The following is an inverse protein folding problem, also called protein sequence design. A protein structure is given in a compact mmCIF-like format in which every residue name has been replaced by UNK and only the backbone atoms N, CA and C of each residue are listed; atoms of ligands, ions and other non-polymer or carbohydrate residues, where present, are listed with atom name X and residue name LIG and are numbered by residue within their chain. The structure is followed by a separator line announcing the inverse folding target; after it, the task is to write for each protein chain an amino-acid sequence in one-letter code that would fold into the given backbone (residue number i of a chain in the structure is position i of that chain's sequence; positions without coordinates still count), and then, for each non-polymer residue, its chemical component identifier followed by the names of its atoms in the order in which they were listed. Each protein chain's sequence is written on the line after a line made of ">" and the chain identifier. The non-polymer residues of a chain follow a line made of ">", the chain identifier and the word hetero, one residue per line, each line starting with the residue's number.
data_IF_876463783927
#
_entry.id   IF_876463783927
#
_cell.length_a   1.000
_cell.length_b   1.000
_cell.length_c   1.000
_cell.angle_alpha   90.00
_cell.angle_beta   90.00
_cell.angle_gamma   90.00
#
_symmetry.space_group_name_H-M   'P 1'
#
loop_
_entity.id
_entity.type
_entity.pdbx_description
1 polymer ?
#
# COMPACT_ATOMS: atom_id res chain seq x y z
N UNK A 1 -17.36 -23.76 5.93
CA UNK A 1 -17.49 -21.97 6.10
C UNK A 1 -18.34 -21.74 6.71
N UNK A 2 -18.42 -20.72 6.97
CA UNK A 2 -18.68 -19.61 8.01
C UNK A 2 -19.82 -18.89 7.38
N UNK A 3 -20.72 -18.33 8.38
CA UNK A 3 -21.93 -17.26 8.01
C UNK A 3 -21.38 -15.97 7.14
N UNK A 4 -20.69 -15.66 8.17
CA UNK A 4 -19.75 -14.64 7.19
C UNK A 4 -18.65 -14.29 6.01
N UNK A 5 -18.31 -15.50 5.94
CA UNK A 5 -17.59 -16.35 4.75
C UNK A 5 -18.74 -16.50 3.57
N UNK A 6 -19.67 -16.88 3.59
CA UNK A 6 -20.84 -16.84 2.83
C UNK A 6 -21.21 -15.36 2.42
N UNK A 7 -21.54 -14.83 3.21
CA UNK A 7 -21.70 -13.19 3.00
C UNK A 7 -20.75 -12.67 2.12
N UNK A 8 -19.12 -12.95 2.59
CA UNK A 8 -18.45 -11.87 2.06
C UNK A 8 -18.30 -12.71 0.68
N UNK A 9 -18.17 -14.12 0.20
CA UNK A 9 -18.20 -14.43 -0.71
C UNK A 9 -19.36 -14.40 -1.91
N UNK A 10 -20.67 -13.57 -1.28
CA UNK A 10 -21.67 -13.06 -2.36
C UNK A 10 -21.24 -11.09 -2.58
N UNK A 11 -20.26 -10.62 -1.64
CA UNK A 11 -20.60 -9.26 -1.67
C UNK A 11 -19.02 -8.92 -2.95
N UNK A 12 -18.21 -10.12 -2.72
CA UNK A 12 -17.00 -9.48 -3.94
C UNK A 12 -16.98 -10.51 -4.87
N UNK A 13 -16.08 -10.21 -6.07
CA UNK A 13 -15.92 -11.28 -7.03
C UNK A 13 -15.10 -12.18 -7.19
N UNK A 14 -13.43 -11.53 -6.22
CA UNK A 14 -12.90 -12.64 -5.81
C UNK A 14 -13.47 -13.85 -4.70
N UNK A 15 -12.19 -14.43 -3.97
CA UNK A 15 -12.98 -15.09 -2.81
C UNK A 15 -12.63 -15.32 -1.55
N UNK A 16 -13.48 -15.33 -0.78
CA UNK A 16 -13.01 -15.26 1.43
C UNK A 16 -12.75 -16.99 1.73
N UNK A 17 -11.99 -17.45 2.17
CA UNK A 17 -11.75 -18.60 3.00
C UNK A 17 -11.36 -18.25 4.06
N UNK A 18 -12.19 -19.46 5.07
CA UNK A 18 -11.94 -19.54 6.96
C UNK A 18 -11.79 -21.05 7.13
N UNK A 19 -11.12 -21.91 5.51
CA UNK A 19 -11.07 -23.11 6.32
C UNK A 19 -9.54 -23.41 6.48
N UNK A 20 -9.49 -24.74 7.26
CA UNK A 20 -7.89 -24.61 8.08
C UNK A 20 -6.90 -24.74 7.02
N UNK A 21 -6.69 -25.31 5.94
CA UNK A 21 -5.51 -25.28 5.10
C UNK A 21 -5.63 -24.07 4.57
N UNK A 22 -5.94 -23.20 4.33
CA UNK A 22 -5.79 -21.65 3.93
C UNK A 22 -5.58 -20.86 5.20
N UNK A 23 -5.89 -20.97 6.38
CA UNK A 23 -5.65 -20.19 7.62
C UNK A 23 -4.20 -20.31 7.73
N UNK A 24 -3.89 -21.88 7.25
CA UNK A 24 -2.74 -22.62 8.49
C UNK A 24 -1.07 -22.01 7.28
N UNK A 25 -1.89 -21.96 5.78
CA UNK A 25 -0.80 -21.12 5.03
C UNK A 25 -0.44 -19.48 5.05
N UNK A 26 -1.42 -18.83 5.37
CA UNK A 26 -1.48 -17.50 5.75
C UNK A 26 -0.94 -16.91 6.94
N UNK A 27 -0.65 -18.08 7.76
CA UNK A 27 -0.62 -17.75 9.42
C UNK A 27 1.26 -17.57 9.54
N UNK A 28 1.99 -18.03 8.50
CA UNK A 28 3.21 -17.81 8.61
C UNK A 28 3.75 -17.00 7.86
N UNK A 29 5.15 -15.93 7.41
CA UNK A 29 5.71 -15.38 6.56
C UNK A 29 7.02 -15.86 6.62
N UNK A 30 7.93 -15.07 6.06
CA UNK A 30 9.61 -15.16 6.60
C UNK A 30 10.17 -14.50 7.76
N UNK A 31 8.99 -14.18 8.24
CA UNK A 31 9.81 -14.11 10.19
C UNK A 31 9.57 -15.43 10.73
N UNK A 32 9.95 -14.97 12.32
CA UNK A 32 10.05 -16.76 13.29
C UNK A 32 8.90 -16.65 13.85
N UNK A 33 7.44 -15.46 13.07
CA UNK A 33 6.30 -15.51 13.67
C UNK A 33 5.13 -16.28 13.22
N UNK A 34 4.44 -16.42 14.18
CA UNK A 34 2.63 -17.42 13.47
C UNK A 34 1.45 -16.41 14.05
N UNK A 35 1.20 -16.05 13.46
CA UNK A 35 -0.54 -15.59 13.80
C UNK A 35 -1.65 -15.99 13.14
N UNK A 36 -2.45 -17.09 13.32
CA UNK A 36 -2.85 -17.41 12.51
C UNK A 36 -4.41 -16.29 12.01
N UNK A 37 -5.24 -16.18 10.86
CA UNK A 37 -6.28 -15.26 10.75
C UNK A 37 -7.51 -16.23 10.50
N UNK A 38 -8.58 -15.15 11.09
CA UNK A 38 -9.98 -15.46 10.43
C UNK A 38 -10.54 -15.64 9.36
N UNK A 39 -9.43 -15.40 8.55
CA UNK A 39 -10.29 -14.93 7.06
C UNK A 39 -9.28 -14.96 6.37
N UNK A 40 -9.53 -15.41 5.32
CA UNK A 40 -8.27 -15.01 3.77
C UNK A 40 -9.07 -14.58 3.01
N UNK A 41 -8.70 -13.05 2.28
CA UNK A 41 -9.38 -12.34 1.17
C UNK A 41 -8.68 -12.67 0.21
N UNK A 42 -8.80 -13.34 -1.45
CA UNK A 42 -8.53 -13.35 -2.68
C UNK A 42 -9.56 -11.95 -3.92
N UNK A 43 -9.03 -10.86 -3.27
CA UNK A 43 -10.03 -9.88 -4.09
C UNK A 43 -9.38 -9.73 -5.58
N UNK A 44 -10.42 -9.68 -6.34
CA UNK A 44 -10.08 -9.78 -8.29
C UNK A 44 -9.94 -8.20 -8.59
N UNK A 45 -10.33 -7.22 -7.85
CA UNK A 45 -10.46 -6.13 -8.17
C UNK A 45 -10.66 -4.81 -7.27
N UNK A 46 -10.08 -3.57 -7.55
CA UNK A 46 -9.79 -2.87 -6.33
C UNK A 46 -11.27 -2.46 -5.38
N UNK A 47 -12.47 -2.69 -5.85
CA UNK A 47 -14.03 -2.69 -5.74
C UNK A 47 -14.09 -3.80 -4.49
N UNK A 48 -13.75 -4.71 -4.87
CA UNK A 48 -13.78 -6.35 -3.93
C UNK A 48 -12.82 -5.64 -2.56
N UNK A 49 -11.84 -4.94 -2.87
CA UNK A 49 -11.20 -4.06 -1.21
C UNK A 49 -11.88 -3.42 -1.09
N UNK A 50 -12.31 -2.63 -1.25
CA UNK A 50 -13.48 -1.31 -0.99
C UNK A 50 -14.84 -2.35 -0.26
N UNK A 51 -15.37 -3.24 -0.69
CA UNK A 51 -16.47 -4.20 -0.39
C UNK A 51 -15.73 -4.21 0.93
N UNK A 52 -15.07 -5.48 0.98
CA UNK A 52 -14.42 -5.29 2.04
C UNK A 52 -14.55 -4.74 3.08
N UNK A 53 -13.46 -3.76 2.99
CA UNK A 53 -12.76 -2.69 3.56
C UNK A 53 -14.47 -2.01 4.59
N UNK A 54 -15.41 -1.36 3.47
CA UNK A 54 -16.23 -1.11 4.33
C UNK A 54 -17.39 -1.53 4.93
N UNK A 55 -17.55 -3.08 4.93
CA UNK A 55 -17.94 -3.86 5.60
C UNK A 55 -17.16 -4.39 7.31
N UNK A 56 -15.97 -4.14 6.90
CA UNK A 56 -15.13 -4.47 8.35
C UNK A 56 -15.16 -3.37 9.25
N UNK A 57 -15.30 -2.02 8.18
CA UNK A 57 -15.27 -0.69 8.93
C UNK A 57 -16.35 -0.63 9.45
N UNK A 58 -17.54 -1.00 8.88
CA UNK A 58 -19.04 -1.30 9.32
C UNK A 58 -19.11 -2.13 10.56
N UNK A 59 -18.39 -3.16 11.25
CA UNK A 59 -18.42 -3.85 12.35
C UNK A 59 -17.46 -3.55 12.96
N UNK A 60 -16.37 -3.29 13.04
CA UNK A 60 -15.35 -2.27 14.11
C UNK A 60 -16.84 -1.14 14.48
N UNK A 61 -17.38 -0.59 14.13
CA UNK A 61 -18.12 0.46 14.53
C UNK A 61 -19.26 -0.20 15.61
N UNK A 62 -19.69 -1.02 15.45
CA UNK A 62 -20.64 -1.91 16.61
C UNK A 62 -19.93 -2.04 17.75
N UNK A 63 -18.64 -1.93 18.02
CA UNK A 63 -17.28 -2.67 19.01
C UNK A 63 -17.37 -4.49 18.62
N UNK A 64 -17.08 -4.17 17.81
CA UNK A 64 -16.59 -5.76 17.43
C UNK A 64 -15.56 -5.89 15.92
N UNK A 65 -14.01 -4.87 16.66
CA UNK A 65 -12.86 -4.53 15.89
C UNK A 65 -12.40 -5.78 15.30
N UNK A 66 -11.95 -5.81 14.10
CA UNK A 66 -11.23 -7.17 13.09
C UNK A 66 -9.93 -6.25 12.29
N UNK A 67 -9.01 -7.05 13.08
CA UNK A 67 -8.01 -6.58 12.23
C UNK A 67 -7.74 -6.88 10.69
N UNK A 68 -7.27 -5.63 9.96
CA UNK A 68 -7.01 -6.28 8.52
C UNK A 68 -5.83 -5.81 7.63
N UNK A 69 -4.72 -6.85 7.14
CA UNK A 69 -3.79 -6.58 6.87
C UNK A 69 -3.42 -7.19 5.35
N UNK A 70 -3.00 -6.41 4.51
CA UNK A 70 -2.81 -6.63 3.00
C UNK A 70 -1.76 -7.66 3.49
N UNK A 71 -1.83 -8.41 2.48
CA UNK A 71 -0.83 -9.63 1.91
C UNK A 71 -0.07 -9.53 0.57
N UNK A 72 1.10 -9.09 0.11
CA UNK A 72 2.02 -9.65 -1.26
C UNK A 72 2.16 -10.73 -1.10
N UNK A 73 3.66 -11.13 -1.39
CA UNK A 73 4.03 -11.91 -1.89
C UNK A 73 4.87 -12.96 -0.29
N UNK A 74 4.50 -12.33 0.69
CA UNK A 74 4.14 -13.08 2.43
C UNK A 74 5.76 -13.08 2.21
N UNK A 75 6.60 -11.91 1.85
CA UNK A 75 8.66 -12.43 1.57
C UNK A 75 8.45 -11.55 3.19
N UNK A 76 8.02 -11.06 4.14
CA UNK A 76 8.17 -9.80 4.68
C UNK A 76 8.56 -11.12 5.88
N UNK A 77 9.94 -9.90 6.78
CA UNK A 77 10.69 -10.82 7.31
C UNK A 77 10.39 -10.05 9.23
N UNK A 78 9.29 -9.60 8.88
CA UNK A 78 9.16 -8.87 10.75
C UNK A 78 7.69 -9.07 10.89
N UNK A 79 6.52 -9.62 10.26
CA UNK A 79 5.53 -10.14 10.37
C UNK A 79 4.43 -9.31 10.06
N UNK A 80 4.86 -8.05 9.27
CA UNK A 80 3.83 -7.38 9.16
C UNK A 80 2.92 -7.40 8.30
N UNK A 81 3.08 -8.54 7.10
CA UNK A 81 1.65 -8.79 6.69
C UNK A 81 1.31 -10.27 7.16
N UNK A 82 1.00 -10.34 8.56
CA UNK A 82 0.37 -11.46 9.42
C UNK A 82 -0.57 -10.49 10.31
N UNK A 83 -1.87 -11.45 10.24
CA UNK A 83 -3.01 -10.72 10.96
C UNK A 83 -3.66 -11.94 11.54
N UNK A 84 -4.17 -11.74 12.62
CA UNK A 84 -5.70 -12.24 13.77
C UNK A 84 -6.49 -12.26 12.72
N UNK A 85 -7.22 -11.22 12.40
CA UNK A 85 -8.49 -10.96 11.52
C UNK A 85 -8.47 -11.11 10.11
N UNK A 86 -8.60 -10.08 9.47
CA UNK A 86 -8.37 -11.00 7.91
C UNK A 86 -7.19 -10.15 6.92
N UNK A 87 -6.75 -10.88 6.18
CA UNK A 87 -5.41 -11.04 5.54
C UNK A 87 -6.08 -10.80 4.05
N UNK A 88 -5.99 -9.81 3.11
CA UNK A 88 -6.44 -9.50 1.91
C UNK A 88 -5.01 -10.01 1.28
N UNK A 89 -5.02 -10.67 0.26
CA UNK A 89 -3.96 -11.01 -0.28
C UNK A 89 -3.91 -10.83 -1.80
N UNK A 90 -3.27 -9.94 -2.37
CA UNK A 90 -2.97 -8.92 -3.56
C UNK A 90 -2.80 -9.70 -4.49
N UNK A 91 -2.64 -11.60 -4.26
CA UNK A 91 -1.92 -12.32 -4.98
C UNK A 91 -2.22 -12.22 -7.16
N UNK A 92 -3.90 -11.94 -6.50
CA UNK A 92 -4.88 -11.81 -7.90
C UNK A 92 -5.06 -10.65 -8.51
N UNK A 93 -4.33 -9.99 -7.99
CA UNK A 93 -4.20 -8.20 -8.39
C UNK A 93 -2.90 -7.98 -9.07
N UNK A 94 -2.43 -9.09 -9.87
CA UNK A 94 -1.03 -8.98 -10.42
C UNK A 94 -1.17 -8.42 -11.58
N UNK A 95 -1.92 -7.82 -12.67
CA UNK A 95 -1.95 -7.49 -13.56
C UNK A 95 -1.23 -5.92 -14.41
N UNK A 96 -0.75 -5.82 -14.95
CA UNK A 96 -0.37 -4.56 -15.73
C UNK A 96 -1.29 -4.00 -16.38
N UNK A 97 -1.83 -2.45 -15.88
CA UNK A 97 -2.88 -2.17 -16.63
C UNK A 97 -2.75 -1.04 -17.85
N UNK A 98 -1.50 -0.27 -17.63
CA UNK A 98 -1.13 0.87 -19.06
C UNK A 98 0.43 0.55 -19.00
N UNK A 99 0.76 0.61 -19.85
CA UNK A 99 2.50 0.91 -20.61
C UNK A 99 2.77 2.25 -21.15
N UNK A 100 3.48 3.50 -20.65
CA UNK A 100 4.18 4.08 -21.63
C UNK A 100 5.42 4.16 -21.71
N UNK A 101 5.68 3.74 -22.77
CA UNK A 101 7.35 3.41 -22.88
C UNK A 101 8.51 4.77 -23.33
N UNK A 102 7.36 6.12 -23.88
CA UNK A 102 7.90 7.27 -24.03
C UNK A 102 8.03 7.92 -22.97
N UNK A 103 7.05 8.13 -22.09
CA UNK A 103 7.25 9.02 -20.56
C UNK A 103 7.93 7.72 -19.68
N UNK A 104 7.96 6.59 -19.78
CA UNK A 104 8.88 5.95 -18.92
C UNK A 104 8.20 5.30 -17.91
N UNK A 105 6.71 5.13 -17.80
CA UNK A 105 5.86 5.00 -17.00
C UNK A 105 4.79 3.41 -17.19
N UNK A 106 4.66 2.96 -16.17
CA UNK A 106 3.81 2.04 -15.93
C UNK A 106 2.78 1.91 -14.66
N UNK A 107 1.59 1.60 -15.33
CA UNK A 107 0.67 1.64 -14.29
C UNK A 107 0.63 -0.18 -14.06
N UNK A 108 0.37 -0.56 -12.74
CA UNK A 108 0.47 -2.29 -12.35
C UNK A 108 -0.42 -2.42 -11.37
N UNK A 109 -1.15 -3.34 -11.08
CA UNK A 109 -1.81 -3.65 -9.08
C UNK A 109 -0.76 -4.03 -8.32
N UNK A 110 -0.99 -3.70 -7.01
CA UNK A 110 0.20 -4.32 -5.73
C UNK A 110 0.59 -5.50 -5.97
N UNK A 111 -0.10 -6.55 -6.50
CA UNK A 111 0.11 -7.81 -6.51
C UNK A 111 1.27 -8.27 -7.39
N UNK A 112 1.40 -7.74 -8.38
CA UNK A 112 2.57 -7.81 -9.76
C UNK A 112 3.30 -8.08 -8.87
N UNK A 113 4.54 -9.06 -9.24
CA UNK A 113 5.79 -9.67 -8.74
C UNK A 113 6.93 -8.41 -9.58
N UNK A 114 7.98 -7.95 -8.99
CA UNK A 114 9.06 -7.20 -9.59
C UNK A 114 9.41 -8.07 -10.74
N UNK A 115 9.27 -9.35 -10.79
CA UNK A 115 10.21 -10.09 -11.74
C UNK A 115 9.03 -9.96 -12.90
N UNK A 116 7.91 -10.30 -12.59
CA UNK A 116 6.99 -10.02 -13.77
C UNK A 116 7.16 -8.60 -14.80
N UNK A 117 6.84 -7.75 -13.53
CA UNK A 117 7.07 -5.95 -14.09
C UNK A 117 8.63 -6.32 -14.66
N UNK A 118 9.70 -6.53 -14.44
CA UNK A 118 10.33 -6.44 -15.28
C UNK A 118 11.05 -7.24 -16.69
N UNK A 119 10.45 -8.37 -16.21
CA UNK A 119 10.13 -9.45 -17.63
C UNK A 119 9.23 -8.54 -18.74
N UNK A 120 8.12 -7.52 -18.48
CA UNK A 120 6.83 -7.04 -19.50
C UNK A 120 7.80 -5.97 -19.50
N UNK A 121 8.76 -5.01 -19.07
CA UNK A 121 9.62 -4.11 -19.34
C UNK A 121 10.39 -3.96 -20.06
N UNK A 122 11.09 -5.22 -20.12
CA UNK A 122 12.42 -5.93 -20.84
C UNK A 122 12.23 -5.74 -22.47
N UNK A 123 11.00 -5.80 -23.07
CA UNK A 123 10.68 -5.62 -24.19
C UNK A 123 10.72 -4.34 -24.50
N UNK A 124 10.67 -3.21 -24.08
CA UNK A 124 10.58 -1.78 -24.24
C UNK A 124 12.54 -1.51 -23.79
N UNK A 125 13.26 -2.09 -23.21
CA UNK A 125 14.60 -1.67 -23.25
C UNK A 125 14.58 -0.97 -21.65
N UNK A 126 13.02 -1.40 -20.65
CA UNK A 126 13.09 -0.67 -19.78
C UNK A 126 13.58 -1.75 -18.13
N UNK A 127 13.33 -1.42 -16.94
CA UNK A 127 13.44 -2.35 -15.97
C UNK A 127 13.55 -1.46 -14.75
N UNK A 128 13.14 -1.80 -13.44
CA UNK A 128 12.80 -1.09 -12.28
C UNK A 128 14.52 -2.08 -11.75
N UNK A 129 15.26 -1.18 -11.56
CA UNK A 129 16.89 -1.35 -10.85
C UNK A 129 17.34 -1.73 -9.86
N UNK A 130 15.88 -2.65 -9.18
CA UNK A 130 16.37 -3.07 -7.90
C UNK A 130 16.59 -4.86 -7.92
N UNK A 131 17.46 -4.99 -7.00
CA UNK A 131 17.86 -6.61 -7.24
C UNK A 131 17.72 -7.44 -5.54
N UNK A 132 17.46 -8.22 -6.36
CA UNK A 132 17.67 -9.54 -4.78
C UNK A 132 16.29 -9.32 -4.33
N UNK A 133 15.17 -8.61 -5.09
CA UNK A 133 13.59 -8.62 -4.59
C UNK A 133 12.88 -8.93 -5.61
N UNK A 134 13.01 -9.66 -6.49
CA UNK A 134 12.45 -10.29 -7.95
C UNK A 134 11.33 -11.24 -7.65
N UNK A 135 10.83 -11.81 -6.09
CA UNK A 135 9.76 -12.26 -5.81
C UNK A 135 8.53 -11.35 -5.48
N UNK A 136 9.25 -9.91 -4.75
CA UNK A 136 8.22 -9.42 -4.08
C UNK A 136 7.39 -8.69 -4.81
N UNK A 137 6.18 -8.53 -4.30
CA UNK A 137 4.97 -7.80 -5.01
C UNK A 137 5.33 -6.65 -4.96
N UNK A 138 4.94 -5.36 -5.89
CA UNK A 138 4.99 -4.15 -5.89
C UNK A 138 4.77 -3.62 -4.79
N UNK A 139 3.21 -4.00 -4.47
CA UNK A 139 2.59 -3.36 -3.07
C UNK A 139 3.55 -3.07 -2.14
N UNK A 140 4.10 -4.39 -1.81
CA UNK A 140 5.30 -4.86 -0.61
C UNK A 140 6.69 -4.55 -0.91
N UNK A 141 6.66 -4.27 -1.80
CA UNK A 141 8.23 -3.48 -2.12
C UNK A 141 7.99 -2.00 -1.93
N UNK A 142 7.25 -1.14 -2.27
CA UNK A 142 6.66 -0.16 -2.03
C UNK A 142 6.84 0.65 -0.56
N UNK A 143 5.91 -0.61 0.21
CA UNK A 143 5.41 -0.61 1.43
C UNK A 143 6.80 -0.64 2.61
N UNK A 144 7.78 -1.85 2.05
CA UNK A 144 9.28 -2.28 3.03
C UNK A 144 10.22 -1.16 1.82
N UNK A 145 10.03 -0.79 1.15
CA UNK A 145 11.13 0.45 0.55
C UNK A 145 12.52 -0.02 0.76
N UNK A 146 12.86 -1.54 0.28
CA UNK A 146 14.06 -2.10 1.24
C UNK A 146 15.27 -0.99 0.21
N UNK A 147 16.42 -1.13 1.21
CA UNK A 147 18.07 -0.85 0.68
C UNK A 147 18.82 -2.45 -0.01
N UNK A 148 18.77 -2.13 -1.07
CA UNK A 148 19.70 -3.16 -1.59
C UNK A 148 21.15 -2.83 -2.62
N UNK A 149 21.43 -3.67 -3.34
CA UNK A 149 22.85 -3.35 -4.08
C UNK A 149 22.97 -2.29 -4.74
N UNK A 150 21.61 -1.88 -5.11
CA UNK A 150 21.95 -1.24 -6.68
C UNK A 150 21.35 0.41 -5.41
N UNK A 151 20.91 0.47 -4.67
CA UNK A 151 20.99 1.81 -4.00
C UNK A 151 21.70 2.94 -4.56
N UNK A 152 23.01 2.47 -4.05
CA UNK A 152 24.10 3.77 -4.27
C UNK A 152 23.71 4.39 -5.67
N UNK A 153 23.39 3.76 -6.32
CA UNK A 153 23.35 4.34 -8.07
C UNK A 153 22.41 4.93 -8.35
N UNK A 154 20.88 4.14 -8.10
CA UNK A 154 19.97 4.48 -8.91
C UNK A 154 18.83 5.02 -7.21
N UNK A 155 19.23 4.79 -5.97
CA UNK A 155 17.93 5.02 -4.95
C UNK A 155 17.19 3.71 -4.69
N UNK A 156 16.67 3.84 -3.52
CA UNK A 156 15.29 3.15 -3.36
C UNK A 156 14.18 3.20 -4.75
N UNK A 157 13.16 2.34 -4.41
CA UNK A 157 12.01 2.04 -4.92
C UNK A 157 11.54 3.38 -5.25
N UNK A 158 10.89 4.36 -4.04
CA UNK A 158 10.86 5.52 -3.82
C UNK A 158 11.02 6.52 -5.11
N UNK A 159 12.03 6.15 -5.75
CA UNK A 159 12.45 7.03 -6.87
C UNK A 159 12.02 6.49 -8.20
N UNK A 160 11.45 5.14 -8.35
CA UNK A 160 9.93 4.75 -9.43
C UNK A 160 9.10 5.47 -9.25
N UNK A 161 8.53 5.54 -7.95
CA UNK A 161 7.59 5.92 -7.95
C UNK A 161 6.51 7.04 -8.33
N UNK A 162 5.62 7.20 -9.00
CA UNK A 162 4.80 8.65 -9.58
C UNK A 162 3.77 8.55 -8.84
N UNK A 163 3.06 8.00 -8.79
CA UNK A 163 1.56 7.82 -8.04
C UNK A 163 1.04 6.41 -7.37
N UNK A 164 0.18 6.90 -6.46
CA UNK A 164 -0.23 5.23 -5.73
C UNK A 164 -1.94 6.04 -5.85
N UNK A 165 -2.34 4.60 -5.87
CA UNK A 165 -3.77 4.69 -5.78
C UNK A 165 -4.11 3.78 -4.69
N UNK A 166 -4.52 4.00 -3.13
CA UNK A 166 -4.96 3.36 -2.15
C UNK A 166 -6.44 3.17 -1.70
N UNK A 167 -6.80 2.26 -1.01
CA UNK A 167 -7.85 2.15 -0.11
C UNK A 167 -7.87 2.13 0.94
N UNK A 168 -8.51 3.18 1.40
CA UNK A 168 -8.33 3.77 2.88
C UNK A 168 -9.74 2.77 3.58
N UNK A 169 -9.37 2.48 5.19
CA UNK A 169 -10.07 2.10 5.99
C UNK A 169 -11.57 1.95 6.08
N UNK A 170 -11.88 2.88 5.54
CA UNK A 170 -13.34 3.11 5.39
C UNK A 170 -14.15 2.80 3.62
N UNK A 171 -12.75 2.13 2.98
CA UNK A 171 -13.14 1.86 1.75
C UNK A 171 -13.16 2.69 0.32
N UNK A 172 -12.77 4.32 0.76
CA UNK A 172 -12.82 5.01 0.10
C UNK A 172 -11.39 4.83 -0.57
N UNK A 173 -11.16 5.71 -2.06
CA UNK A 173 -10.02 5.39 -2.73
C UNK A 173 -9.54 6.78 -2.53
N UNK A 174 -7.85 6.98 -2.36
CA UNK A 174 -7.07 7.80 -2.58
C UNK A 174 -6.09 7.94 -3.55
N UNK A 175 -6.37 8.52 -4.25
CA UNK A 175 -5.15 8.52 -5.99
C UNK A 175 -4.16 9.76 -4.72
N UNK A 176 -2.67 9.91 -5.08
CA UNK A 176 -1.78 10.79 -4.44
C UNK A 176 -1.30 11.17 -6.16
N UNK A 177 -1.46 12.89 -5.35
CA UNK A 177 -0.88 13.73 -7.02
C UNK A 177 0.01 14.32 -5.80
N UNK A 178 0.63 15.55 -6.23
CA UNK A 178 1.25 16.85 -6.42
C UNK A 178 0.27 17.72 -6.75
N UNK A 179 -0.70 18.30 -5.17
CA UNK A 179 -1.18 19.30 -5.18
C UNK A 179 -0.89 20.71 -5.13
N UNK A 180 -1.33 21.71 -5.75
CA UNK A 180 -0.96 22.96 -5.58
C UNK A 180 -1.84 23.33 -4.26
N UNK A 181 -1.69 24.77 -3.36
CA UNK A 181 -2.39 24.88 -2.12
C UNK A 181 -4.03 25.10 -2.24
N UNK A 182 -4.14 25.45 -3.52
CA UNK A 182 -5.44 26.03 -3.64
C UNK A 182 -6.73 24.86 -3.80
N UNK A 183 -6.00 23.62 -4.32
CA UNK A 183 -5.98 21.97 -4.68
C UNK A 183 -6.22 21.47 -3.34
N UNK A 184 -5.22 21.45 -2.45
CA UNK A 184 -5.31 20.94 -0.93
C UNK A 184 -6.02 21.71 -0.19
N UNK A 185 -7.15 23.01 -0.21
CA UNK A 185 -7.79 23.23 0.05
C UNK A 185 -9.24 23.26 0.08
N UNK A 186 -9.29 22.66 -1.43
CA UNK A 186 -10.65 22.40 -1.96
C UNK A 186 -11.07 20.96 -1.54
N UNK A 187 -9.68 20.04 -1.73
CA UNK A 187 -9.56 18.77 -0.89
C UNK A 187 -10.22 18.36 0.49
N UNK A 188 -9.12 19.28 1.41
CA UNK A 188 -9.92 19.74 2.98
C UNK A 188 -10.95 20.07 3.15
N UNK A 189 -11.64 20.65 2.30
CA UNK A 189 -13.49 21.06 2.55
C UNK A 189 -14.06 20.02 2.47
N UNK A 190 -13.86 18.85 1.88
CA UNK A 190 -14.72 17.44 1.36
C UNK A 190 -15.23 17.14 3.03
N UNK A 191 -16.06 16.48 2.86
CA UNK A 191 -16.60 15.83 4.10
C UNK A 191 -16.35 14.23 3.58
N UNK A 192 -15.28 14.05 3.71
CA UNK A 192 -14.86 12.14 3.57
C UNK A 192 -13.41 12.30 3.91
N UNK A 193 -12.60 11.04 4.37
CA UNK A 193 -11.91 10.73 4.95
C UNK A 193 -10.71 10.95 4.47
N UNK A 194 -10.41 11.07 3.32
CA UNK A 194 -9.23 12.16 2.33
C UNK A 194 -9.52 13.51 2.45
N UNK A 195 -10.52 14.12 2.71
CA UNK A 195 -10.26 15.52 2.97
C UNK A 195 -10.43 15.71 4.81
N UNK A 196 -10.40 14.83 5.50
CA UNK A 196 -9.75 14.65 7.04
C UNK A 196 -8.03 14.67 7.01
N UNK A 197 -8.34 13.92 5.96
CA UNK A 197 -6.37 13.56 5.85
C UNK A 197 -5.50 14.77 5.46
N UNK A 198 -6.51 15.40 4.74
CA UNK A 198 -5.84 16.39 3.88
C UNK A 198 -6.12 17.46 4.66
N UNK A 199 -6.38 17.78 5.49
CA UNK A 199 -6.81 18.67 6.64
C UNK A 199 -5.78 18.35 7.56
N UNK A 200 -5.84 17.37 8.15
CA UNK A 200 -4.89 16.62 9.57
C UNK A 200 -3.24 17.41 9.19
N UNK A 201 -2.82 16.91 7.96
CA UNK A 201 -1.83 16.81 7.36
C UNK A 201 -1.35 18.02 7.45
N UNK A 202 -2.17 19.16 6.52
CA UNK A 202 -2.02 20.74 6.48
C UNK A 202 -1.82 21.76 7.93
N UNK A 203 -2.86 21.54 8.53
CA UNK A 203 -2.00 21.37 9.95
C UNK A 203 -1.14 21.01 10.48
N UNK A 204 -0.61 19.86 10.74
CA UNK A 204 0.90 19.18 11.40
C UNK A 204 1.53 19.90 10.44
N UNK A 205 1.34 20.29 8.82
CA UNK A 205 2.71 20.90 8.05
C UNK A 205 3.02 22.15 8.89
N UNK A 206 1.91 22.87 9.87
CA UNK A 206 1.88 23.86 9.75
C UNK A 206 2.21 24.55 11.15
N UNK A 207 1.35 23.72 11.88
CA UNK A 207 1.76 23.34 13.44
C UNK A 207 3.51 23.10 13.53
N UNK A 208 3.80 22.40 12.89
CA UNK A 208 5.39 21.57 13.53
C UNK A 208 5.98 22.32 12.52
N UNK A 209 6.34 23.07 11.77
CA UNK A 209 6.91 23.43 10.10
C UNK A 209 8.44 23.60 10.62
N UNK A 210 9.05 24.42 11.69
CA UNK A 210 10.24 24.55 12.39
C UNK A 210 10.62 23.15 12.35
N UNK A 211 10.55 22.26 13.09
CA UNK A 211 10.64 21.19 13.33
C UNK A 211 10.86 20.15 12.27
N UNK A 212 9.74 20.44 11.17
CA UNK A 212 9.92 19.37 9.66
C UNK A 212 11.35 19.78 9.39
N UNK A 213 11.18 21.04 9.33
CA UNK A 213 12.02 21.65 8.58
C UNK A 213 13.52 21.41 8.80
N UNK A 214 13.74 20.93 9.96
CA UNK A 214 15.15 20.70 10.94
C UNK A 214 15.52 19.31 10.66
N UNK A 215 14.28 18.36 10.48
CA UNK A 215 14.46 16.86 9.99
C UNK A 215 15.38 17.16 8.96
N UNK A 216 16.51 16.53 9.02
CA UNK A 216 17.94 16.24 8.22
C UNK A 216 17.21 15.04 7.31
N UNK A 217 17.44 15.26 6.30
CA UNK A 217 16.91 13.83 4.76
C UNK A 217 18.03 13.16 4.57
N UNK A 218 18.53 11.92 5.82
CA UNK A 218 19.69 11.56 5.06
C UNK A 218 18.98 10.41 3.99
N UNK A 219 19.90 10.17 2.97
CA UNK A 219 19.20 9.06 2.01
C UNK A 219 18.81 7.65 2.36
N UNK A 220 19.33 7.28 3.65
CA UNK A 220 19.22 5.76 3.76
C UNK A 220 19.06 5.72 5.21
N UNK A 221 18.74 6.98 6.22
CA UNK A 221 18.28 6.68 7.73
C UNK A 221 16.09 6.70 7.23
N UNK A 222 15.81 5.26 7.56
CA UNK A 222 14.15 5.22 7.75
C UNK A 222 13.81 5.45 9.42
N UNK A 223 14.72 5.72 10.07
CA UNK A 223 14.38 5.79 11.78
C UNK A 223 12.93 6.83 12.05
N UNK A 224 11.93 6.06 12.26
CA UNK A 224 11.03 7.14 12.54
C UNK A 224 9.94 6.87 11.33
N UNK A 225 9.50 8.15 10.78
CA UNK A 225 8.56 8.75 9.87
C UNK A 225 8.98 9.72 9.13
N UNK A 226 10.52 9.66 8.65
CA UNK A 226 10.94 10.46 7.92
C UNK A 226 10.53 11.27 6.88
N UNK A 227 9.81 10.66 6.18
CA UNK A 227 8.62 10.73 4.32
C UNK A 227 7.83 12.12 4.98
N UNK A 228 7.68 12.31 6.47
CA UNK A 228 6.79 13.90 6.21
C UNK A 228 7.36 14.79 6.11
N UNK A 229 8.84 14.71 5.84
CA UNK A 229 9.70 16.24 5.45
C UNK A 229 9.33 16.12 4.19
N UNK A 230 8.94 15.48 3.26
CA UNK A 230 8.94 14.75 1.69
C UNK A 230 7.23 15.23 1.45
N UNK A 231 6.88 15.69 2.25
CA UNK A 231 5.02 15.64 1.75
C UNK A 231 5.03 17.60 1.30
N UNK A 232 5.78 18.08 1.52
CA UNK A 232 6.11 19.80 1.41
C UNK A 232 6.76 19.90 0.75
N UNK A 233 6.06 20.71 -0.41
CA UNK A 233 7.02 21.23 -1.35
C UNK A 233 7.11 22.79 -1.64
N UNK A 234 7.57 23.51 -2.16
CA UNK A 234 7.80 25.19 -2.13
C UNK A 234 6.01 25.65 -2.09
N UNK A 235 5.10 24.90 -2.89
CA UNK A 235 4.04 25.59 -3.32
C UNK A 235 2.60 24.22 -3.40
N UNK A 236 3.30 22.99 -3.12
CA UNK A 236 2.43 21.71 -2.98
C UNK A 236 2.50 21.22 -2.23
N UNK A 237 1.72 20.17 -1.87
CA UNK A 237 1.74 19.26 -0.78
C UNK A 237 0.86 18.03 -1.93
N UNK A 238 2.21 16.53 -1.32
CA UNK A 238 2.21 15.34 -2.34
C UNK A 238 1.78 14.39 -0.79
N UNK A 239 0.75 13.66 -0.47
CA UNK A 239 0.98 12.30 -0.02
C UNK A 239 1.81 11.17 0.01
N UNK A 240 2.24 11.14 -1.00
CA UNK A 240 2.54 9.97 -1.84
C UNK A 240 3.76 9.80 -0.90
N UNK A 241 4.62 10.07 -0.06
CA UNK A 241 5.69 9.81 0.50
C UNK A 241 5.46 9.47 1.79
N UNK A 242 4.05 9.60 2.11
CA UNK A 242 3.39 8.50 3.47
C UNK A 242 3.08 7.17 3.32
N UNK A 243 2.99 6.90 2.27
CA UNK A 243 2.61 5.87 1.49
C UNK A 243 3.74 4.86 1.22
N UNK A 244 4.75 5.40 1.50
CA UNK A 244 6.28 4.58 1.28
C UNK A 244 7.20 4.36 2.45
N UNK A 245 7.76 3.13 2.52
CA UNK A 245 8.16 2.75 3.56
C UNK A 245 7.50 2.71 5.25
N UNK A 246 6.44 2.02 4.83
CA UNK A 246 5.45 1.81 6.45
C UNK A 246 5.93 0.79 7.27
#
# INVERSE_FOLDING_TARGET
>A
MGKITKYLNRLIIGNVFDTPDILDAYSVDRSVLKVKPKFVAFPESTEDIRKLMRFFNQIASKDIPVSVTARGSGTNKGGADLSSGLVISTAKLNRMLEIDPRERLVRVQAGMTLRELNTALSVSGLNIPISGYDDCSIGGLISEAPIDNSYTKYGGISNFVERIEAVLANGECLQTARLKKYHVAKKAAEKSLEGDIYRKISRLLKDREDLIESLQKPSHDKTGYPNIARVKYKDSVDLMPLFLDL
#
